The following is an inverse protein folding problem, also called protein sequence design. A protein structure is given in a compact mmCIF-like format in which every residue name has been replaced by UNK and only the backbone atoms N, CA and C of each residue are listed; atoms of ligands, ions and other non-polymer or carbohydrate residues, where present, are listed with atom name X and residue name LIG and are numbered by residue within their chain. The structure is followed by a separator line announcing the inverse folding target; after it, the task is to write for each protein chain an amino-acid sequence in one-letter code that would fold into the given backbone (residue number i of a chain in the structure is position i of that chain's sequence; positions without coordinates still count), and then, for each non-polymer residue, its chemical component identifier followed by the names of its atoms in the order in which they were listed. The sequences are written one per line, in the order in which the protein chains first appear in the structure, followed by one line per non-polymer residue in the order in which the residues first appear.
data_IF_344514566898
#
_entry.id   IF_344514566898
#
_cell.length_a   1.000
_cell.length_b   1.000
_cell.length_c   1.000
_cell.angle_alpha   90.00
_cell.angle_beta   90.00
_cell.angle_gamma   90.00
#
_symmetry.space_group_name_H-M   'P 1'
#
loop_
_entity.id
_entity.type
_entity.pdbx_description
1 polymer ?
#
# COMPACT_ATOMS: atom_id res chain seq x y z
N UNK A 1 -7.19 11.24 -16.58
CA UNK A 1 -6.91 10.11 -16.05
C UNK A 1 -8.12 9.62 -16.23
N UNK A 2 -8.92 8.16 -16.73
CA UNK A 2 -10.19 7.68 -16.46
C UNK A 2 -10.25 6.99 -15.18
N UNK A 3 -11.48 7.20 -14.50
CA UNK A 3 -11.69 6.55 -13.08
C UNK A 3 -12.34 5.29 -13.65
N UNK A 4 -13.06 4.99 -14.72
CA UNK A 4 -13.21 4.04 -14.91
C UNK A 4 -12.42 2.69 -15.61
N UNK A 5 -11.31 3.02 -16.33
CA UNK A 5 -10.07 2.53 -16.90
C UNK A 5 -9.45 1.63 -15.10
N UNK A 6 -9.00 2.85 -14.21
CA UNK A 6 -8.60 2.42 -12.90
C UNK A 6 -9.40 1.40 -12.16
N UNK A 7 -10.60 2.02 -12.40
CA UNK A 7 -11.56 0.54 -11.62
C UNK A 7 -11.11 -0.93 -12.28
N UNK A 8 -11.52 -1.21 -13.46
CA UNK A 8 -10.91 -2.05 -14.69
C UNK A 8 -9.42 -2.47 -14.43
N UNK A 9 -8.58 -1.95 -14.22
CA UNK A 9 -7.68 -2.26 -13.60
C UNK A 9 -7.02 -3.03 -12.56
N UNK A 10 -8.07 -2.53 -11.79
CA UNK A 10 -8.03 -2.95 -10.29
C UNK A 10 -9.06 -4.33 -9.79
N UNK A 11 -9.95 -4.28 -10.89
CA UNK A 11 -10.62 -5.58 -10.89
C UNK A 11 -9.84 -6.64 -11.61
N UNK A 12 -9.22 -6.51 -12.38
CA UNK A 12 -8.30 -7.23 -13.44
C UNK A 12 -7.12 -7.60 -12.39
N UNK A 13 -6.33 -6.97 -11.32
CA UNK A 13 -5.23 -7.12 -10.87
C UNK A 13 -5.51 -7.87 -10.09
N UNK A 14 -4.30 -8.86 -9.48
CA UNK A 14 -3.93 -9.64 -8.83
C UNK A 14 -2.71 -8.88 -7.62
N UNK A 15 -3.28 -9.19 -5.94
CA UNK A 15 -2.49 -8.33 -5.33
C UNK A 15 -1.60 -9.11 -4.33
N UNK A 16 -0.16 -9.02 -3.71
CA UNK A 16 0.46 -9.15 -2.67
C UNK A 16 0.86 -10.94 -3.39
N UNK A 17 0.99 -11.47 -4.68
CA UNK A 17 1.45 -12.49 -5.84
C UNK A 17 3.32 -12.42 -5.15
N UNK A 18 3.92 -11.15 -5.12
CA UNK A 18 5.35 -11.24 -5.48
C UNK A 18 5.64 -10.97 -3.54
N UNK A 19 4.99 -11.03 -2.53
CA UNK A 19 5.43 -10.75 -1.10
C UNK A 19 6.35 -11.47 -0.72
N UNK A 20 7.79 -10.80 -0.16
CA UNK A 20 8.68 -11.39 0.14
C UNK A 20 9.62 -11.49 -0.98
N UNK A 21 9.17 -11.17 -2.50
CA UNK A 21 10.10 -11.34 -3.29
C UNK A 21 10.99 -10.03 -3.29
N UNK A 22 12.38 -10.17 -3.96
CA UNK A 22 13.40 -8.60 -3.89
C UNK A 22 13.39 -8.68 -5.55
N UNK A 23 12.87 -7.36 -5.97
CA UNK A 23 13.14 -7.30 -7.38
C UNK A 23 14.12 -5.79 -7.50
N UNK A 24 14.70 -5.79 -8.37
CA UNK A 24 15.67 -4.26 -9.01
C UNK A 24 14.54 -2.86 -9.16
N UNK A 25 14.43 -2.25 -8.23
CA UNK A 25 13.34 -0.97 -8.35
C UNK A 25 14.27 -0.31 -7.48
N UNK A 26 14.19 1.12 -8.24
CA UNK A 26 15.59 2.47 -8.06
C UNK A 26 14.46 2.64 -6.40
N UNK A 27 15.09 2.90 -5.19
CA UNK A 27 14.17 3.83 -4.34
C UNK A 27 13.26 3.00 -3.61
N UNK A 28 13.15 1.08 -4.01
CA UNK A 28 12.31 0.33 -2.88
C UNK A 28 13.63 -0.89 -2.23
N UNK A 29 13.14 -0.27 -0.92
CA UNK A 29 13.90 -1.41 0.12
C UNK A 29 12.90 -2.66 0.40
N UNK A 30 12.86 -4.14 -0.39
CA UNK A 30 12.25 -5.20 -0.01
C UNK A 30 12.78 -6.14 0.76
N UNK A 31 11.50 -5.97 1.91
CA UNK A 31 11.66 -6.86 2.99
C UNK A 31 11.06 -8.12 3.19
N UNK A 32 12.03 -9.36 3.84
CA UNK A 32 11.51 -10.70 3.35
C UNK A 32 10.24 -11.35 3.60
N UNK A 33 9.67 -10.86 4.57
CA UNK A 33 8.50 -10.98 4.83
C UNK A 33 7.79 -10.28 6.49
N UNK A 34 6.45 -10.27 6.61
CA UNK A 34 6.11 -10.05 7.69
C UNK A 34 6.04 -10.24 9.49
N UNK A 35 7.23 -11.37 9.50
CA UNK A 35 8.07 -11.58 10.82
C UNK A 35 9.44 -10.61 10.58
N UNK A 36 10.33 -10.50 9.65
CA UNK A 36 11.26 -9.85 9.81
C UNK A 36 10.88 -7.69 9.61
N UNK A 37 9.84 -7.55 9.34
CA UNK A 37 9.15 -6.31 8.85
C UNK A 37 8.29 -5.81 10.79
N UNK A 38 7.68 -6.76 10.88
CA UNK A 38 7.41 -6.30 12.18
C UNK A 38 7.35 -6.93 13.56
N UNK A 39 7.76 -8.37 13.35
CA UNK A 39 7.92 -9.17 14.63
C UNK A 39 9.61 -8.59 15.22
N UNK A 40 10.35 -9.15 14.32
CA UNK A 40 11.88 -9.09 14.48
C UNK A 40 12.98 -8.29 13.43
N UNK A 41 12.42 -7.13 13.30
CA UNK A 41 13.26 -6.14 12.62
C UNK A 41 14.73 -6.41 12.78
N UNK A 42 15.51 -6.75 11.66
CA UNK A 42 16.82 -6.50 11.91
C UNK A 42 17.31 -4.72 10.68
N UNK A 43 18.05 -4.63 11.53
CA UNK A 43 18.94 -3.11 10.79
C UNK A 43 19.58 -3.29 9.05
N UNK A 44 19.69 -4.95 8.97
CA UNK A 44 20.57 -5.12 7.73
C UNK A 44 19.37 -4.82 7.06
N UNK A 45 17.94 -5.52 7.21
CA UNK A 45 16.94 -6.16 6.18
C UNK A 45 16.19 -4.69 5.86
N UNK A 46 16.54 -3.32 6.23
CA UNK A 46 16.03 -1.70 6.06
C UNK A 46 17.44 -0.98 6.21
N UNK A 47 18.77 -1.20 5.49
CA UNK A 47 19.75 -1.05 5.05
C UNK A 47 20.23 0.32 6.23
N UNK A 48 19.86 0.06 7.23
CA UNK A 48 20.11 0.89 8.59
C UNK A 48 18.74 2.06 9.02
N UNK A 49 18.03 1.92 8.22
CA UNK A 49 16.49 2.97 8.10
C UNK A 49 15.64 2.69 8.76
N UNK A 50 16.13 1.75 8.96
CA UNK A 50 14.42 1.20 10.03
C UNK A 50 13.72 1.99 11.17
N UNK A 51 14.78 2.62 11.99
CA UNK A 51 14.64 3.90 12.84
C UNK A 51 14.03 5.06 12.07
N UNK A 52 14.23 5.26 11.19
CA UNK A 52 13.85 6.51 10.14
C UNK A 52 12.61 6.38 9.82
N UNK A 53 12.59 4.89 8.99
CA UNK A 53 11.13 5.06 8.30
C UNK A 53 9.98 5.40 9.54
N UNK A 54 9.15 5.56 8.43
CA UNK A 54 7.51 6.09 8.69
C UNK A 54 6.51 5.19 7.97
N UNK A 55 5.49 4.79 8.91
CA UNK A 55 5.16 3.21 8.67
C UNK A 55 3.49 4.08 7.91
N UNK A 56 3.76 3.33 6.69
CA UNK A 56 2.00 3.68 5.70
C UNK A 56 1.04 3.84 6.81
N UNK A 57 -0.22 4.88 6.25
CA UNK A 57 -1.47 4.44 7.00
C UNK A 57 -1.97 2.81 7.22
N UNK A 58 -2.40 2.21 8.01
CA UNK A 58 -3.03 1.01 8.42
C UNK A 58 -4.64 1.43 8.60
N UNK A 59 -5.35 2.12 8.67
CA UNK A 59 -6.84 2.31 9.04
C UNK A 59 -7.58 3.55 7.72
N UNK A 60 -8.43 3.33 7.38
CA UNK A 60 -9.10 4.02 6.90
C UNK A 60 -9.39 5.46 7.52
N UNK A 61 -9.44 5.98 8.56
CA UNK A 61 -9.41 6.73 9.45
C UNK A 61 -7.74 7.95 9.50
N UNK A 62 -6.72 7.05 9.39
CA UNK A 62 -5.39 7.69 9.56
C UNK A 62 -5.15 8.79 8.60
N UNK A 63 -4.64 9.49 9.16
CA UNK A 63 -4.14 11.01 8.19
C UNK A 63 -3.28 10.71 7.02
N UNK A 64 -3.63 11.55 5.99
CA UNK A 64 -2.24 11.37 4.76
C UNK A 64 -1.22 11.98 5.08
N UNK A 65 -0.09 11.24 5.22
CA UNK A 65 1.26 11.79 5.10
C UNK A 65 2.03 12.44 4.69
N UNK A 66 1.14 12.52 3.21
CA UNK A 66 2.39 13.50 2.39
C UNK A 66 1.16 14.76 2.27
N UNK A 67 0.31 14.79 2.13
CA UNK A 67 -0.82 15.95 2.04
C UNK A 67 -1.52 16.28 2.64
N UNK A 68 -1.98 15.99 4.13
CA UNK A 68 -2.55 16.01 5.34
C UNK A 68 -4.17 16.18 4.90
N UNK A 69 -4.87 17.16 5.70
CA UNK A 69 -6.12 16.67 5.28
C UNK A 69 -6.96 17.77 4.39
N UNK A 70 -6.76 17.09 2.94
CA UNK A 70 -7.60 17.22 1.74
C UNK A 70 -8.51 17.40 1.49
N UNK A 71 -9.19 18.20 0.95
CA UNK A 71 -11.16 18.40 0.82
C UNK A 71 -10.60 17.19 -1.07
N UNK A 72 -11.74 16.47 -0.20
CA UNK A 72 -11.85 15.59 -1.42
C UNK A 72 -12.78 15.82 -2.13
N UNK A 73 -12.35 16.25 -3.82
CA UNK A 73 -13.97 16.03 -4.40
C UNK A 73 -14.59 15.64 -4.64
N UNK A 74 -16.06 16.11 -4.62
CA UNK A 74 -17.29 15.63 -4.29
C UNK A 74 -17.36 14.31 -5.44
N UNK A 75 -17.12 14.73 -6.76
CA UNK A 75 -16.40 13.61 -7.71
C UNK A 75 -16.32 12.15 -7.69
N UNK A 76 -15.09 12.22 -6.58
CA UNK A 76 -14.98 11.36 -6.19
C UNK A 76 -15.03 10.05 -4.97
N UNK A 77 -16.17 10.70 -4.46
CA UNK A 77 -16.48 10.44 -3.26
C UNK A 77 -16.85 9.09 -3.37
N UNK A 78 -17.79 8.82 -4.60
CA UNK A 78 -18.58 7.20 -4.80
C UNK A 78 -17.65 6.50 -5.77
N UNK A 79 -16.62 7.04 -6.47
CA UNK A 79 -14.72 6.03 -6.88
C UNK A 79 -14.61 5.97 -5.44
N UNK A 80 -14.18 6.34 -4.51
CA UNK A 80 -13.26 6.24 -3.54
C UNK A 80 -14.68 5.19 -2.35
N UNK A 81 -15.49 5.24 -2.69
CA UNK A 81 -16.07 3.90 -1.81
C UNK A 81 -15.92 2.39 -2.90
N UNK A 82 -16.59 2.93 -4.27
CA UNK A 82 -16.25 1.53 -5.30
C UNK A 82 -15.03 1.13 -5.14
N UNK A 83 -13.94 1.95 -5.13
CA UNK A 83 -12.02 0.87 -4.89
C UNK A 83 -12.70 0.34 -3.47
N UNK A 84 -12.80 1.04 -2.53
CA UNK A 84 -12.50 0.61 -1.12
C UNK A 84 -13.31 -1.15 -1.18
N UNK A 85 -14.61 -0.85 -1.51
CA UNK A 85 -15.57 -2.39 -1.50
C UNK A 85 -14.91 -3.40 -2.40
N UNK A 86 -13.68 -2.96 -3.77
CA UNK A 86 -13.08 -4.35 -4.84
C UNK A 86 -12.43 -4.53 -4.11
N UNK A 87 -11.11 -3.50 -3.40
CA UNK A 87 -10.38 -4.08 -2.42
C UNK A 87 -10.70 -5.09 -1.25
N UNK A 88 -11.63 -4.53 -0.82
CA UNK A 88 -12.39 -5.83 0.09
C UNK A 88 -12.75 -7.01 -0.20
N UNK A 89 -12.97 -6.78 -1.52
CA UNK A 89 -14.03 -8.32 -2.16
C UNK A 89 -12.38 -9.34 -2.55
N UNK A 90 -11.65 -8.53 -3.30
CA UNK A 90 -10.48 -9.15 -3.36
C UNK A 90 -9.48 -9.49 -2.28
N UNK A 91 -9.51 -8.99 -0.85
CA UNK A 91 -8.91 -9.40 0.07
C UNK A 91 -9.73 -10.51 0.62
N UNK A 92 -10.62 -10.93 0.31
CA UNK A 92 -10.70 -12.17 0.47
C UNK A 92 -10.34 -13.55 -0.04
N UNK A 93 -9.62 -13.16 -1.18
CA UNK A 93 -9.43 -14.48 -1.84
C UNK A 93 -7.54 -14.45 -1.96
N UNK A 94 -7.14 -13.66 -1.21
CA UNK A 94 -5.64 -13.67 -0.48
C UNK A 94 -5.15 -14.81 -0.13
N UNK A 95 -3.92 -15.12 -0.27
CA UNK A 95 -3.48 -16.30 0.42
C UNK A 95 -2.96 -15.80 1.98
N UNK A 96 -4.06 -16.23 2.97
CA UNK A 96 -3.60 -15.72 4.24
C UNK A 96 -2.39 -15.51 4.58
N UNK A 97 -2.10 -17.30 4.59
CA UNK A 97 -0.20 -17.71 4.85
C UNK A 97 0.53 -16.79 4.73
N UNK A 98 0.68 -15.62 3.88
CA UNK A 98 1.59 -14.32 3.39
C UNK A 98 1.59 -13.64 4.75
N UNK A 99 0.22 -13.47 5.22
CA UNK A 99 0.16 -12.32 6.44
C UNK A 99 0.38 -12.73 8.10
N UNK A 100 0.58 -14.06 8.06
CA UNK A 100 0.59 -14.62 9.35
C UNK A 100 1.80 -15.05 10.03
N UNK A 101 2.21 -14.41 10.85
CA UNK A 101 3.49 -14.98 11.91
C UNK A 101 3.09 -15.57 13.04
N UNK A 102 3.03 -16.79 13.18
CA UNK A 102 2.79 -17.19 14.70
C UNK A 102 1.34 -16.80 15.03
N UNK A 103 1.82 -16.00 16.27
CA UNK A 103 -0.03 -15.57 17.09
C UNK A 103 -0.72 -14.41 16.17
N UNK A 104 0.16 -13.79 15.15
CA UNK A 104 -0.08 -12.40 14.37
C UNK A 104 -0.19 -12.70 13.26
N UNK A 105 -1.67 -11.53 13.08
CA UNK A 105 -2.32 -11.90 11.46
C UNK A 105 -2.17 -10.33 11.29
N UNK A 106 -1.59 -10.06 10.21
CA UNK A 106 -1.60 -9.18 9.57
C UNK A 106 -2.15 -8.05 8.41
N UNK A 107 -3.72 -9.35 7.78
CA UNK A 107 -3.71 -9.56 6.76
C UNK A 107 -5.02 -8.32 6.68
N UNK A 108 -5.58 -7.95 7.81
CA UNK A 108 -6.74 -6.79 7.93
C UNK A 108 -5.74 -5.12 7.65
N UNK A 109 -4.00 -5.59 8.69
CA UNK A 109 -3.46 -4.23 8.19
C UNK A 109 -3.28 -3.74 6.36
N UNK A 110 -2.75 -5.11 6.30
CA UNK A 110 -2.71 -5.71 4.67
C UNK A 110 -4.03 -4.63 3.51
N UNK A 111 -4.89 -5.07 3.83
CA UNK A 111 -6.13 -4.89 3.14
C UNK A 111 -6.57 -3.60 3.48
N UNK A 112 -6.73 -2.77 4.77
CA UNK A 112 -6.90 -1.75 4.98
C UNK A 112 -5.84 -0.44 4.39
N UNK A 113 -4.72 -0.81 4.53
CA UNK A 113 -3.27 0.07 4.01
C UNK A 113 -4.06 0.21 2.34
N UNK A 114 -4.12 -0.76 2.03
CA UNK A 114 -4.62 -0.87 0.47
C UNK A 114 -5.54 -0.05 0.30
N UNK A 115 -6.70 0.02 0.77
CA UNK A 115 -7.85 0.67 0.19
C UNK A 115 -7.66 2.02 1.01
N UNK A 116 -6.82 2.64 1.82
CA UNK A 116 -6.30 3.87 2.42
C UNK A 116 -5.76 4.41 0.88
N UNK A 117 -4.40 3.71 0.33
CA UNK A 117 -3.19 4.22 -0.62
C UNK A 117 -4.56 4.35 -2.13
N UNK A 118 -4.97 3.49 -2.15
CA UNK A 118 -5.95 3.65 -3.65
C UNK A 118 -6.75 4.64 -3.63
N UNK A 119 -7.50 4.95 -2.22
CA UNK A 119 -8.10 5.92 -2.09
C UNK A 119 -7.50 7.21 -2.33
N UNK A 120 -6.71 7.39 -1.77
CA UNK A 120 -5.46 8.96 -2.11
C UNK A 120 -4.69 8.97 -3.22
N UNK A 121 -4.82 7.64 -3.68
CA UNK A 121 -4.29 7.63 -5.17
C UNK A 121 -5.29 8.91 -5.74
N UNK A 122 -6.54 8.33 -5.71
CA UNK A 122 -7.56 9.51 -6.83
C UNK A 122 -7.23 10.48 -6.44
N UNK A 123 -7.48 10.83 -5.39
CA UNK A 123 -7.45 12.57 -5.16
C UNK A 123 -5.71 12.94 -5.51
N UNK A 124 -4.73 12.22 -5.05
CA UNK A 124 -3.55 12.68 -5.88
C UNK A 124 -3.35 13.07 -7.32
N UNK A 125 -4.30 12.03 -8.41
CA UNK A 125 -4.49 11.92 -9.64
C UNK A 125 -5.60 13.32 -9.77
N UNK A 126 -6.65 13.32 -8.99
CA UNK A 126 -7.94 14.19 -9.75
C UNK A 126 -7.33 15.87 -9.31
N UNK A 127 -6.63 16.08 -8.43
CA UNK A 127 -5.64 17.14 -8.06
C UNK A 127 -4.83 17.24 -8.62
N UNK A 128 -3.88 16.51 -9.40
CA UNK A 128 -2.45 17.14 -9.92
C UNK A 128 -2.04 17.22 -8.95
N UNK A 129 -1.18 16.41 -7.59
CA UNK A 129 -0.64 16.22 -6.99
C UNK A 129 0.74 15.93 -7.27
N UNK A 130 1.62 15.47 -6.52
CA UNK A 130 2.91 14.21 -6.91
C UNK A 130 2.37 13.24 -7.39
N UNK A 131 3.31 12.57 -7.11
CA UNK A 131 3.41 10.73 -7.30
C UNK A 131 3.33 10.32 -6.03
N UNK A 132 3.29 10.72 -5.05
CA UNK A 132 3.90 9.54 -3.86
C UNK A 132 2.57 8.48 -3.64
N UNK A 133 1.48 9.04 -3.95
CA UNK A 133 0.52 7.48 -3.78
C UNK A 133 0.66 6.66 -5.22
N UNK A 134 0.43 7.28 -5.90
CA UNK A 134 0.69 6.85 -7.44
C UNK A 134 2.21 5.68 -7.22
N UNK A 135 3.73 6.08 -6.74
CA UNK A 135 4.19 5.14 -6.18
C UNK A 135 4.14 3.98 -5.85
N UNK A 136 3.03 4.35 -4.69
CA UNK A 136 2.54 3.02 -3.65
C UNK A 136 1.72 1.98 -4.12
N UNK A 137 0.66 2.75 -4.75
CA UNK A 137 0.00 1.65 -6.12
C UNK A 137 0.31 0.81 -7.07
N UNK A 138 1.17 1.57 -7.55
CA UNK A 138 2.34 0.96 -8.35
C UNK A 138 2.99 -0.28 -7.63
N UNK A 139 3.34 -0.26 -6.32
CA UNK A 139 4.25 -1.45 -5.80
C UNK A 139 2.73 -2.66 -5.71
N UNK A 140 1.52 -1.99 -5.21
CA UNK A 140 0.32 -2.98 -4.62
C UNK A 140 0.04 -3.63 -6.27
N UNK A 141 0.12 -3.10 -7.35
CA UNK A 141 0.23 -3.35 -8.85
C UNK A 141 1.03 -4.31 -9.27
N UNK A 142 2.43 -4.42 -8.79
CA UNK A 142 3.23 -5.15 -8.57
C UNK A 142 3.31 -6.15 -8.29
N UNK A 143 2.46 -6.63 -7.56
CA UNK A 143 2.29 -8.02 -6.27
C UNK A 143 2.58 -7.59 -4.84
N UNK A 144 3.51 -6.46 -4.87
CA UNK A 144 4.26 -6.51 -3.22
C UNK A 144 2.83 -5.39 -2.16
N UNK A 145 3.32 -5.57 -0.67
CA UNK A 145 3.20 -4.68 0.13
C UNK A 145 3.92 -3.60 0.61
N UNK A 146 3.45 -2.67 0.22
CA UNK A 146 4.28 -1.21 0.63
C UNK A 146 3.91 -0.94 1.94
N UNK A 147 5.03 -0.71 2.75
CA UNK A 147 4.86 -1.02 3.97
C UNK A 147 5.02 0.54 5.37
N UNK A 148 6.37 1.25 4.59
CA UNK A 148 6.55 2.50 5.04
C UNK A 148 7.53 3.32 4.06
N UNK A 149 7.83 4.86 4.34
CA UNK A 149 8.64 5.45 3.77
C UNK A 149 9.74 6.39 4.08
N UNK A 150 11.00 6.55 3.28
CA UNK A 150 11.38 7.75 4.30
C UNK A 150 12.12 8.21 3.41
N UNK A 151 12.59 9.69 2.91
CA UNK A 151 13.15 10.50 2.07
C UNK A 151 13.03 9.97 0.81
N UNK A 152 12.05 9.84 -0.48
CA UNK A 152 11.54 9.36 -1.00
C UNK A 152 12.09 7.49 -1.06
N UNK A 153 12.37 6.99 -0.57
CA UNK A 153 12.84 5.40 -0.31
C UNK A 153 11.24 5.05 0.33
N UNK A 154 10.60 3.82 -0.82
CA UNK A 154 9.93 3.16 0.27
C UNK A 154 10.33 1.36 0.57
N UNK A 155 9.59 0.67 1.60
CA UNK A 155 9.80 -0.34 1.77
C UNK A 155 8.51 -1.05 1.87
N UNK A 156 8.63 -2.17 1.09
CA UNK A 156 7.78 -3.19 0.75
C UNK A 156 8.24 -4.53 1.41
N UNK A 157 7.35 -5.28 1.47
CA UNK A 157 7.18 -6.29 1.57
C UNK A 157 6.82 -7.28 0.42
#
# INVERSE_FOLDING_TARGET
MNWDDEIERLIKSDFFFKMGETEQIDHVIFIKNVNEAFINPTEEAFENLYKKMNWLPSSLSDKDPFYGDLKVPEELVDYRKRVSQIIFQKAREMDKSLFVSRAHDFSNVAKMGMAFAFRQYLVEKSLSLGSYWENIVNLYYMGHWPIGYFEGILFAI
#
